data_IF_768374177813
#
_entry.id   IF_768374177813
#
_cell.length_a   1.000
_cell.length_b   1.000
_cell.length_c   1.000
_cell.angle_alpha   90.00
_cell.angle_beta   90.00
_cell.angle_gamma   90.00
#
_symmetry.space_group_name_H-M   'P 1'
#
loop_
_entity.id
_entity.type
_entity.pdbx_description
1 polymer ?
#
# COMPACT_ATOMS: atom_id res chain seq x y z
N UNK A 1 12.39 -15.07 3.14
CA UNK A 1 11.30 -14.02 4.01
C UNK A 1 10.71 -12.70 3.47
N UNK A 2 10.01 -12.16 3.25
CA UNK A 2 9.82 -11.07 2.72
C UNK A 2 8.98 -9.89 4.22
N UNK A 3 9.66 -8.89 4.12
CA UNK A 3 9.46 -7.78 5.22
C UNK A 3 8.11 -6.78 4.26
N UNK A 4 7.03 -6.21 4.82
CA UNK A 4 6.33 -5.05 4.33
C UNK A 4 6.67 -3.94 5.38
N UNK A 5 6.72 -2.72 5.11
CA UNK A 5 6.59 -1.58 5.46
C UNK A 5 6.09 -0.36 5.09
N UNK A 6 5.46 0.56 6.00
CA UNK A 6 4.69 1.76 5.38
C UNK A 6 5.80 2.37 5.75
N UNK A 7 6.20 3.54 4.17
CA UNK A 7 7.25 4.25 4.33
C UNK A 7 7.13 5.48 5.12
N UNK A 8 5.94 5.65 5.05
CA UNK A 8 5.73 7.17 5.94
C UNK A 8 5.96 7.90 5.18
N UNK A 9 6.41 9.21 6.02
CA UNK A 9 7.43 10.22 5.24
C UNK A 9 8.98 10.08 5.32
N UNK A 10 9.20 8.76 5.64
CA UNK A 10 10.97 8.65 5.38
C UNK A 10 11.68 8.85 4.28
N UNK A 11 12.64 8.98 4.22
CA UNK A 11 13.77 8.87 2.81
C UNK A 11 13.74 7.29 2.74
N UNK A 12 13.07 6.97 1.35
CA UNK A 12 13.31 5.02 1.10
C UNK A 12 14.90 5.16 1.23
N UNK A 13 15.61 5.80 0.27
CA UNK A 13 16.78 5.48 0.71
C UNK A 13 17.84 4.88 1.93
N UNK A 14 17.48 6.25 3.02
CA UNK A 14 17.37 6.14 3.90
C UNK A 14 16.92 4.51 4.81
N UNK A 15 15.92 4.29 4.68
CA UNK A 15 15.36 3.76 5.21
C UNK A 15 15.86 1.81 5.33
N UNK A 16 15.87 2.08 3.78
CA UNK A 16 15.89 0.81 3.66
C UNK A 16 17.42 0.17 3.59
N UNK A 17 18.88 1.53 3.51
CA UNK A 17 19.94 0.98 4.30
C UNK A 17 19.77 0.62 5.79
N UNK A 18 19.17 1.25 6.40
CA UNK A 18 19.18 0.79 8.08
C UNK A 18 18.56 -0.63 7.91
N UNK A 19 17.22 -1.04 6.87
CA UNK A 19 17.05 -2.34 7.45
C UNK A 19 17.99 -3.33 6.64
N UNK A 20 18.55 -3.08 5.41
CA UNK A 20 20.13 -3.39 5.38
C UNK A 20 20.74 -3.85 6.16
N UNK A 21 21.28 -2.72 6.54
CA UNK A 21 22.36 -2.56 8.17
C UNK A 21 21.77 -4.00 9.33
N UNK A 22 20.51 -3.66 9.38
CA UNK A 22 20.32 -4.48 10.51
C UNK A 22 20.24 -6.28 10.29
N UNK A 23 19.61 -6.42 8.87
CA UNK A 23 19.77 -7.56 8.13
C UNK A 23 20.93 -8.18 8.15
N UNK A 24 22.68 -7.51 8.17
CA UNK A 24 23.38 -7.66 7.80
C UNK A 24 24.10 -8.19 9.25
N UNK A 25 23.75 -7.80 9.96
CA UNK A 25 23.81 -7.91 11.91
C UNK A 25 23.36 -9.09 12.44
N UNK A 26 22.61 -9.80 11.54
CA UNK A 26 21.96 -10.78 11.76
C UNK A 26 22.93 -12.69 11.86
N UNK A 27 23.04 -12.98 12.74
CA UNK A 27 24.25 -14.34 12.94
C UNK A 27 22.68 -15.50 12.94
N UNK A 28 22.58 -16.48 12.33
CA UNK A 28 22.54 -16.58 10.90
C UNK A 28 22.22 -15.52 9.92
N UNK A 29 22.72 -15.24 8.96
CA UNK A 29 21.72 -13.92 8.19
C UNK A 29 20.59 -14.80 7.21
N UNK A 30 19.26 -14.28 7.36
CA UNK A 30 18.10 -15.22 6.93
C UNK A 30 18.02 -14.14 5.84
N UNK A 31 17.67 -15.35 4.44
CA UNK A 31 17.20 -14.76 3.40
C UNK A 31 15.82 -13.70 3.38
N UNK A 32 15.91 -12.67 3.09
CA UNK A 32 15.32 -11.62 3.62
C UNK A 32 14.75 -10.68 2.31
N UNK A 33 13.78 -10.11 1.50
CA UNK A 33 13.59 -9.32 0.81
C UNK A 33 12.63 -7.91 1.42
N UNK A 34 13.15 -7.03 1.63
CA UNK A 34 12.39 -5.88 2.63
C UNK A 34 11.86 -4.90 1.42
N UNK A 35 10.39 -4.59 1.20
CA UNK A 35 9.15 -4.44 0.71
C UNK A 35 8.33 -3.31 1.04
N UNK A 36 8.55 -1.80 0.32
CA UNK A 36 7.94 -0.84 1.03
C UNK A 36 7.19 -0.03 0.35
N UNK A 37 6.22 0.28 1.12
CA UNK A 37 4.99 0.49 0.29
C UNK A 37 4.90 2.19 0.64
N UNK A 38 4.78 2.96 -0.42
CA UNK A 38 5.60 4.61 -0.43
C UNK A 38 4.17 4.87 0.45
N UNK A 39 4.46 6.09 1.22
CA UNK A 39 3.73 6.51 2.68
C UNK A 39 3.12 5.52 2.74
N UNK A 40 2.18 4.89 2.53
CA UNK A 40 1.65 3.68 3.12
C UNK A 40 0.45 2.53 2.25
N UNK A 41 0.49 1.33 2.98
CA UNK A 41 -0.51 0.82 2.17
C UNK A 41 -1.74 0.90 1.35
N UNK A 42 -2.24 1.91 1.66
CA UNK A 42 -3.63 2.57 0.70
C UNK A 42 -2.91 2.62 -0.72
N UNK A 43 -1.24 3.17 -0.77
CA UNK A 43 -0.60 3.46 -2.09
C UNK A 43 -1.04 2.10 -2.91
N UNK A 44 -0.84 0.65 -2.36
CA UNK A 44 -0.96 -0.11 -3.51
C UNK A 44 -2.54 -0.37 -3.94
N UNK A 45 -3.35 -0.33 -2.72
CA UNK A 45 -5.14 -0.24 -4.05
C UNK A 45 -5.41 0.97 -4.94
N UNK A 46 -4.70 2.07 -4.24
CA UNK A 46 -4.68 3.34 -5.66
C UNK A 46 -3.84 3.12 -7.25
N UNK A 47 -3.23 2.03 -6.79
CA UNK A 47 -2.61 1.24 -7.92
C UNK A 47 -3.66 0.81 -8.51
N UNK A 48 -4.72 0.53 -8.35
CA UNK A 48 -5.61 -0.08 -9.18
C UNK A 48 -6.98 0.07 -9.02
N UNK A 49 -6.90 1.60 -9.78
CA UNK A 49 -8.83 2.27 -9.36
C UNK A 49 -9.89 1.04 -9.86
N UNK A 50 -10.05 0.40 -11.16
CA UNK A 50 -10.50 -0.69 -11.44
C UNK A 50 -11.24 -1.35 -10.25
N UNK A 51 -10.29 -1.71 -9.54
CA UNK A 51 -10.48 -2.47 -8.02
C UNK A 51 -11.28 -1.80 -7.06
N UNK A 52 -11.15 -0.07 -7.03
CA UNK A 52 -11.50 0.21 -6.02
C UNK A 52 -13.44 0.63 -6.59
N UNK A 53 -13.34 0.48 -8.17
CA UNK A 53 -14.91 1.00 -8.62
C UNK A 53 -15.12 -0.02 -8.24
N UNK A 54 -14.98 -1.53 -8.64
CA UNK A 54 -15.80 -2.36 -7.81
C UNK A 54 -16.03 -2.66 -6.68
N UNK A 55 -15.22 -2.16 -5.69
CA UNK A 55 -15.35 -2.78 -4.54
C UNK A 55 -16.45 -1.29 -4.32
N UNK A 56 -16.70 -0.03 -4.32
CA UNK A 56 -17.61 0.79 -4.36
C UNK A 56 -17.70 1.57 -5.15
N UNK A 57 -18.78 1.35 -5.58
CA UNK A 57 -19.70 1.72 -7.35
C UNK A 57 -19.85 3.29 -7.18
N UNK A 58 -20.52 3.70 -5.88
CA UNK A 58 -20.39 5.12 -5.80
C UNK A 58 -19.16 6.24 -5.85
N UNK A 59 -18.41 5.41 -5.91
CA UNK A 59 -16.47 6.41 -5.55
C UNK A 59 -16.54 7.59 -6.43
N UNK A 60 -15.73 8.32 -5.85
CA UNK A 60 -15.27 9.72 -6.75
C UNK A 60 -14.10 9.58 -7.54
N UNK A 61 -15.04 8.97 -8.83
CA UNK A 61 -13.51 9.06 -9.71
C UNK A 61 -12.49 9.83 -10.03
N UNK A 62 -13.02 11.35 -9.74
CA UNK A 62 -11.82 12.33 -10.28
C UNK A 62 -10.92 12.40 -9.16
N UNK A 63 -11.25 12.23 -7.76
CA UNK A 63 -10.50 12.01 -6.47
C UNK A 63 -9.70 11.07 -7.06
N UNK A 64 -10.03 9.96 -7.56
CA UNK A 64 -9.23 8.98 -7.53
C UNK A 64 -8.14 9.10 -8.65
N UNK A 65 -8.43 9.52 -9.94
CA UNK A 65 -7.71 10.02 -10.92
C UNK A 65 -6.58 10.81 -10.69
N UNK A 66 -7.09 12.19 -9.47
CA UNK A 66 -5.74 12.95 -9.36
C UNK A 66 -4.70 12.50 -8.43
N UNK A 67 -4.44 11.17 -8.00
CA UNK A 67 -3.87 10.42 -7.10
C UNK A 67 -2.22 10.21 -8.21
N UNK A 68 -1.46 10.62 -7.95
CA UNK A 68 -0.12 9.62 -8.48
C UNK A 68 0.69 8.74 -7.47
N UNK A 69 0.55 7.89 -8.71
CA UNK A 69 1.09 6.63 -7.98
C UNK A 69 2.19 6.68 -7.36
N UNK A 70 2.84 6.14 -5.98
CA UNK A 70 3.71 6.56 -5.02
C UNK A 70 4.38 7.50 -5.01
N UNK A 71 2.91 8.41 -4.55
CA UNK A 71 3.56 9.78 -3.86
C UNK A 71 3.33 10.01 -2.98
N UNK A 72 4.17 10.42 -1.95
CA UNK A 72 3.44 11.08 -0.73
C UNK A 72 2.73 12.41 -0.58
N UNK A 73 1.45 12.19 -0.45
CA UNK A 73 0.64 13.43 -0.68
C UNK A 73 -1.00 12.84 0.26
N UNK A 74 -1.00 12.16 0.96
CA UNK A 74 -2.20 11.55 1.98
C UNK A 74 -2.78 10.76 1.24
N UNK A 75 -1.99 9.40 1.35
CA UNK A 75 -2.63 8.10 0.68
C UNK A 75 -4.19 7.77 0.76
N UNK A 76 -4.11 7.68 2.36
CA UNK A 76 -5.53 7.06 2.92
C UNK A 76 -6.69 7.98 2.53
N UNK A 77 -5.87 8.92 3.26
CA UNK A 77 -7.24 10.74 3.20
C UNK A 77 -7.56 10.79 1.47
N UNK A 78 -6.93 10.62 0.38
CA UNK A 78 -7.58 10.31 -1.08
C UNK A 78 -8.16 8.85 -1.48
N UNK A 79 -8.03 7.75 -1.03
CA UNK A 79 -8.74 6.43 -0.71
C UNK A 79 -10.12 7.34 0.03
N UNK A 80 -10.32 7.88 1.36
CA UNK A 80 -11.64 8.26 2.23
C UNK A 80 -11.78 9.22 1.54
N UNK A 81 -11.33 10.35 0.61
CA UNK A 81 -12.62 11.28 0.16
C UNK A 81 -13.28 10.79 -1.25
N UNK A 82 -12.74 9.49 -2.28
CA UNK A 82 -13.06 9.12 -2.97
C UNK A 82 -14.00 8.14 -2.56
N UNK A 83 -14.09 7.21 -1.13
CA UNK A 83 -14.92 6.67 -1.12
C UNK A 83 -16.00 6.49 0.27
N UNK A 84 -15.56 7.03 1.36
CA UNK A 84 -16.16 7.10 2.58
C UNK A 84 -17.04 8.42 2.45
N UNK A 85 -18.47 8.32 2.87
CA UNK A 85 -19.38 9.08 2.97
C UNK A 85 -19.13 10.45 3.83
N UNK A 86 -18.20 11.27 3.50
CA UNK A 86 -18.25 12.99 4.04
C UNK A 86 -16.58 13.23 4.28
N UNK A 87 -16.02 11.78 3.42
CA UNK A 87 -14.45 11.57 3.29
C UNK A 87 -13.92 11.73 4.45
N UNK A 88 -12.25 11.82 4.25
CA UNK A 88 -11.03 11.84 5.15
C UNK A 88 -11.43 12.80 6.56
N UNK A 89 -12.05 13.67 6.78
CA UNK A 89 -12.57 14.79 7.65
C UNK A 89 -13.43 14.61 8.55
N UNK A 90 -14.56 13.73 7.74
CA UNK A 90 -15.43 12.97 8.71
C UNK A 90 -15.29 11.80 8.74
N UNK A 91 -14.23 11.01 8.54
CA UNK A 91 -14.25 9.91 8.97
C UNK A 91 -12.59 10.12 10.07
N UNK A 92 -12.16 11.49 9.95
CA UNK A 92 -11.16 11.95 11.73
C UNK A 92 -11.99 12.44 12.49
N UNK A 93 -13.15 12.88 12.29
CA UNK A 93 -13.76 13.04 13.58
C UNK A 93 -14.47 11.90 14.08
N UNK A 94 -14.57 10.58 13.86
CA UNK A 94 -15.01 9.30 14.51
C UNK A 94 -13.87 9.18 15.10
N UNK A 95 -12.48 9.53 15.06
CA UNK A 95 -11.43 9.17 16.04
C UNK A 95 -10.67 8.11 15.43
N UNK A 96 -9.13 7.81 15.58
CA UNK A 96 -8.26 6.55 14.87
C UNK A 96 -8.34 5.62 14.64
N UNK A 97 -9.37 4.89 15.95
CA UNK A 97 -10.01 3.53 16.07
C UNK A 97 -10.74 3.20 14.79
N UNK A 98 -11.77 4.12 14.38
CA UNK A 98 -12.73 4.01 13.01
C UNK A 98 -11.70 4.48 11.89
N UNK A 99 -10.89 5.26 11.69
CA UNK A 99 -10.16 5.03 10.27
C UNK A 99 -8.95 3.68 10.69
N UNK A 100 -8.89 3.06 11.37
CA UNK A 100 -8.31 1.87 11.27
C UNK A 100 -9.37 0.68 11.31
N UNK A 101 -10.07 0.51 11.27
CA UNK A 101 -11.18 -0.02 11.15
C UNK A 101 -11.75 0.10 9.45
N UNK A 102 -11.67 1.73 9.02
CA UNK A 102 -12.08 1.38 7.42
C UNK A 102 -10.83 1.30 6.54
N UNK A 103 -9.50 1.20 7.02
CA UNK A 103 -8.85 0.51 6.57
C UNK A 103 -8.66 -0.98 6.33
N UNK A 104 -9.07 -1.49 7.22
CA UNK A 104 -9.20 -2.64 7.38
C UNK A 104 -10.39 -3.25 6.33
N UNK A 105 -11.80 -2.46 6.28
CA UNK A 105 -12.53 -2.66 5.39
C UNK A 105 -12.30 -2.64 3.87
N UNK A 106 -11.67 -1.27 3.69
CA UNK A 106 -10.92 -1.36 2.18
C UNK A 106 -9.95 -2.50 2.06
N UNK A 107 -9.14 -2.52 2.60
CA UNK A 107 -8.32 -3.96 2.28
C UNK A 107 -9.12 -5.57 1.80
N UNK A 108 -10.11 -5.33 2.79
CA UNK A 108 -11.22 -6.53 2.47
C UNK A 108 -11.92 -6.09 1.40
N UNK A 109 -12.00 -5.57 0.88
CA UNK A 109 -13.12 -5.59 -0.15
C UNK A 109 -12.30 -4.74 -1.35
N UNK A 110 -11.17 -4.26 -1.59
CA UNK A 110 -10.65 -4.01 -2.64
C UNK A 110 -10.08 -4.92 -3.50
N UNK A 111 -8.91 -5.90 -1.78
CA UNK A 111 -7.85 -6.64 -2.68
C UNK A 111 -8.92 -8.20 -3.15
N UNK A 112 -9.98 -8.47 -3.36
CA UNK A 112 -10.61 -9.53 -4.07
C UNK A 112 -10.33 -9.30 -5.36
N UNK A 113 -10.57 -7.65 -5.81
CA UNK A 113 -10.96 -7.24 -7.43
C UNK A 113 -9.30 -6.76 -7.81
N UNK A 114 -8.48 -6.66 -7.07
CA UNK A 114 -6.97 -6.01 -7.44
C UNK A 114 -6.54 -7.23 -9.02
N UNK A 115 -6.60 -6.34 -9.76
CA UNK A 115 -5.46 -7.16 -10.94
C UNK A 115 -4.07 -7.13 -10.66
N UNK A 116 -3.23 -7.99 -9.61
CA UNK A 116 -1.99 -7.75 -9.40
C UNK A 116 -1.09 -7.55 -10.23
N UNK A 117 -1.57 -8.31 -11.57
CA UNK A 117 -0.37 -8.34 -12.46
C UNK A 117 -0.32 -6.77 -13.55
N UNK A 118 -1.38 -5.84 -13.09
CA UNK A 118 -1.57 -4.64 -14.22
C UNK A 118 -1.65 -3.52 -12.94
N UNK A 119 -1.39 -3.61 -11.61
CA UNK A 119 -1.65 -2.47 -10.94
C UNK A 119 -0.49 -1.36 -10.94
N UNK A 120 -0.68 -0.66 -10.95
CA UNK A 120 0.31 0.97 -11.26
C UNK A 120 1.02 1.14 -10.49
N UNK A 121 1.02 0.72 -9.01
CA UNK A 121 2.06 1.33 -7.84
C UNK A 121 3.52 0.26 -8.52
N UNK A 122 4.35 1.19 -8.61
CA UNK A 122 5.73 0.91 -8.89
C UNK A 122 6.30 0.02 -7.28
N UNK A 123 5.89 0.42 -6.28
CA UNK A 123 5.65 -0.23 -4.91
C UNK A 123 5.51 -1.38 -4.98
N UNK A 124 4.40 -1.81 -5.34
CA UNK A 124 3.61 -3.34 -5.32
C UNK A 124 4.07 -3.53 -6.29
N UNK A 125 4.52 -2.99 -7.36
CA UNK A 125 5.21 -4.27 -8.59
C UNK A 125 6.36 -4.66 -8.51
N UNK A 126 7.40 -3.78 -7.77
CA UNK A 126 8.40 -4.43 -6.66
C UNK A 126 7.62 -5.71 -5.98
N UNK A 127 7.13 -5.17 -5.13
CA UNK A 127 6.46 -6.56 -4.06
C UNK A 127 6.19 -7.72 -4.61
N UNK A 128 5.41 -7.50 -5.77
CA UNK A 128 4.87 -8.21 -6.60
C UNK A 128 6.09 -9.20 -7.38
N UNK A 129 7.19 -8.68 -7.81
CA UNK A 129 8.04 -9.15 -8.03
C UNK A 129 9.00 -10.24 -7.62
N UNK A 130 9.13 -9.63 -6.39
CA UNK A 130 9.97 -10.66 -5.28
C UNK A 130 9.23 -11.89 -4.53
N UNK A 131 7.84 -11.28 -4.78
CA UNK A 131 7.17 -13.13 -4.62
C UNK A 131 7.45 -13.98 -5.51
N UNK A 132 7.56 -13.62 -6.48
CA UNK A 132 7.50 -14.49 -7.75
C UNK A 132 8.93 -14.61 -8.00
N UNK A 133 9.91 -13.91 -7.85
CA UNK A 133 11.57 -14.19 -7.98
C UNK A 133 11.42 -15.66 -6.08
N UNK A 134 10.99 -15.33 -5.16
CA UNK A 134 11.38 -15.92 -4.42
C UNK A 134 10.13 -17.39 -4.50
N UNK A 135 9.47 -17.77 -5.45
CA UNK A 135 8.85 -18.73 -5.87
C UNK A 135 9.43 -19.55 -6.70
N UNK A 136 10.16 -18.90 -7.67
CA UNK A 136 11.11 -19.54 -8.85
C UNK A 136 12.27 -20.26 -7.95
N UNK A 137 12.97 -19.35 -7.23
CA UNK A 137 14.30 -19.71 -6.24
C UNK A 137 13.54 -21.37 -5.31
N UNK A 138 12.42 -21.90 -5.09
CA UNK A 138 12.06 -23.21 -4.61
C UNK A 138 11.59 -23.88 -4.86
N UNK A 139 11.95 -24.04 -6.56
CA UNK A 139 11.37 -24.94 -7.61
C UNK A 139 12.89 -25.69 -8.15
#
# INVERSE_FOLDING_TARGET
MIVICDLDDQCLKRFKHELLKLLNECDPQPLTRFCLAIEEGEAWFLGDLDAIAKAYPDVKSDILNSYINDSVCGTWEILADAIYPGGSKKLLERGWQEVGKQKSLWADNIAPHMNVSENKSPSFRYFYSQIIDLLNDAI
#
